data_IF_993727840416
#
_entry.id   IF_993727840416
#
_cell.length_a   1.000
_cell.length_b   1.000
_cell.length_c   1.000
_cell.angle_alpha   90.00
_cell.angle_beta   90.00
_cell.angle_gamma   90.00
#
_symmetry.space_group_name_H-M   'P 1'
#
loop_
_entity.id
_entity.type
_entity.pdbx_description
1 polymer ?
#
# COMPACT_ATOMS: atom_id res chain seq x y z
N UNK A 1 3.14 4.13 0.84
CA UNK A 1 3.08 4.39 -0.31
C UNK A 1 1.41 4.17 -1.07
N UNK A 2 0.67 5.11 -1.75
CA UNK A 2 -0.43 4.74 -1.86
C UNK A 2 -0.60 4.57 -3.75
N UNK A 3 -1.76 4.05 -3.99
CA UNK A 3 -1.60 3.42 -5.68
C UNK A 3 -3.14 3.68 -5.40
N UNK A 4 -3.50 4.44 -6.67
CA UNK A 4 -5.00 4.40 -7.09
C UNK A 4 -5.71 3.16 -8.21
N UNK A 5 -6.26 2.31 -8.02
CA UNK A 5 -6.67 1.57 -9.16
C UNK A 5 -7.09 2.38 -10.55
N UNK A 6 -7.02 2.08 -11.84
CA UNK A 6 -7.51 2.73 -13.12
C UNK A 6 -9.14 3.26 -13.03
N UNK A 7 -9.90 2.20 -12.63
CA UNK A 7 -11.37 2.47 -12.06
C UNK A 7 -11.48 3.60 -11.60
N UNK A 8 -10.65 3.60 -9.67
CA UNK A 8 -11.11 5.20 -9.24
C UNK A 8 -11.49 4.57 -8.10
N UNK A 9 -12.24 2.85 -7.82
CA UNK A 9 -12.59 2.47 -6.90
C UNK A 9 -11.79 1.99 -5.81
N UNK A 10 -10.49 1.30 -5.57
CA UNK A 10 -9.51 1.17 -5.13
C UNK A 10 -8.12 1.63 -4.69
N UNK A 11 -8.13 2.06 -2.94
CA UNK A 11 -7.02 2.65 -2.86
C UNK A 11 -5.94 1.94 -2.46
N UNK A 12 -4.91 1.60 -2.90
CA UNK A 12 -3.98 0.79 -1.85
C UNK A 12 -3.07 1.22 -1.20
N UNK A 13 -2.59 1.00 -0.18
CA UNK A 13 -1.67 1.86 1.13
C UNK A 13 -0.78 0.66 1.22
N UNK A 14 0.65 1.10 1.18
CA UNK A 14 1.44 0.28 2.03
C UNK A 14 2.24 1.36 2.86
N UNK A 15 2.67 0.53 4.45
CA UNK A 15 3.41 1.11 5.77
C UNK A 15 4.53 1.75 5.78
N UNK A 16 5.82 1.18 4.62
CA UNK A 16 7.17 1.57 4.78
C UNK A 16 7.28 2.84 3.96
N UNK A 17 8.05 3.52 3.93
CA UNK A 17 8.75 4.72 3.74
C UNK A 17 10.11 4.73 2.90
N UNK A 18 11.37 4.53 4.14
CA UNK A 18 12.44 4.29 4.01
C UNK A 18 13.09 3.70 5.44
N UNK A 19 13.83 2.91 5.25
CA UNK A 19 14.02 1.68 6.23
C UNK A 19 15.29 2.74 7.21
N UNK A 20 15.78 3.66 6.69
CA UNK A 20 16.41 4.78 7.77
C UNK A 20 15.27 5.41 9.00
N UNK A 21 14.28 6.06 8.06
CA UNK A 21 13.70 6.92 8.81
C UNK A 21 12.56 6.02 9.31
N UNK A 22 11.43 4.62 8.89
CA UNK A 22 11.14 3.35 9.29
C UNK A 22 11.74 3.23 10.74
N UNK A 23 13.34 3.30 11.05
CA UNK A 23 13.76 2.65 12.39
C UNK A 23 13.50 3.44 12.71
N UNK A 24 13.68 4.82 12.84
CA UNK A 24 13.59 6.02 14.20
C UNK A 24 12.33 6.68 14.43
N UNK A 25 11.36 6.25 13.51
CA UNK A 25 9.61 6.70 14.08
C UNK A 25 8.97 5.71 14.21
N UNK A 26 9.09 4.46 13.78
CA UNK A 26 7.98 3.06 14.08
C UNK A 26 9.25 2.07 13.89
N UNK A 27 10.21 1.70 15.16
CA UNK A 27 10.92 0.78 14.83
C UNK A 27 10.27 -0.72 15.13
N UNK A 28 9.08 -0.56 15.71
CA UNK A 28 8.43 -2.12 15.82
C UNK A 28 7.71 -2.44 14.66
N UNK A 29 7.08 -1.79 13.67
CA UNK A 29 7.33 -2.26 12.52
C UNK A 29 8.05 -2.92 11.52
N UNK A 30 9.21 -2.18 12.04
CA UNK A 30 10.22 -2.60 10.93
C UNK A 30 10.80 -4.27 11.88
N UNK A 31 10.40 -4.54 13.19
CA UNK A 31 10.37 -6.33 13.75
C UNK A 31 9.18 -7.02 13.02
N UNK A 32 8.34 -6.24 12.93
CA UNK A 32 7.07 -7.24 12.06
C UNK A 32 6.61 -7.10 10.90
N UNK A 33 6.98 -6.10 10.20
CA UNK A 33 7.37 -5.95 8.70
C UNK A 33 6.02 -5.07 8.85
N UNK A 34 5.67 -4.97 7.34
CA UNK A 34 5.17 -3.87 6.94
C UNK A 34 4.02 -4.93 6.54
N UNK A 35 2.72 -3.67 6.22
CA UNK A 35 1.74 -3.97 5.45
C UNK A 35 0.98 -3.39 4.57
N UNK A 36 -0.01 -4.33 3.58
CA UNK A 36 -0.85 -3.65 2.75
C UNK A 36 -2.05 -3.81 2.89
N UNK A 37 -2.92 -2.80 2.87
CA UNK A 37 -4.41 -2.54 2.92
C UNK A 37 -5.22 -1.87 1.60
N UNK A 38 -6.14 -2.35 1.79
CA UNK A 38 -7.24 -1.91 0.15
C UNK A 38 -8.08 -0.97 1.49
N UNK A 39 -8.34 0.58 0.55
CA UNK A 39 -9.59 1.21 1.14
C UNK A 39 -10.36 1.07 -0.51
N UNK A 40 -12.08 1.24 0.20
CA UNK A 40 -13.16 1.55 -0.91
C UNK A 40 -13.05 2.73 -1.08
N UNK A 41 -13.60 3.09 -2.71
CA UNK A 41 -13.40 4.63 -2.83
C UNK A 41 -14.58 4.79 -3.11
N UNK A 42 -15.56 5.78 -2.75
CA UNK A 42 -16.98 6.11 -3.37
C UNK A 42 -16.29 7.52 -4.14
N UNK A 43 -16.12 7.54 -5.44
CA UNK A 43 -16.01 8.35 -6.45
C UNK A 43 -17.65 8.70 -7.18
N UNK A 44 -18.52 8.52 -6.46
CA UNK A 44 -20.57 8.81 -6.72
C UNK A 44 -20.58 9.93 -5.67
N UNK A 45 -20.37 9.53 -4.44
CA UNK A 45 -20.76 10.39 -3.50
C UNK A 45 -19.47 10.95 -2.72
N UNK A 46 -18.34 10.38 -2.85
CA UNK A 46 -17.38 10.80 -2.06
C UNK A 46 -17.10 10.05 -0.88
N UNK A 47 -15.84 9.86 -0.39
CA UNK A 47 -15.85 8.88 0.52
C UNK A 47 -14.81 7.84 0.64
N UNK A 48 -14.14 7.62 1.97
CA UNK A 48 -13.25 6.15 1.78
C UNK A 48 -13.37 5.45 3.16
N UNK A 49 -13.17 4.60 2.86
CA UNK A 49 -13.47 3.07 3.74
C UNK A 49 -12.44 2.07 3.43
N UNK A 50 -11.70 1.86 5.26
CA UNK A 50 -10.94 0.62 5.14
C UNK A 50 -11.74 -0.44 4.50
N UNK A 51 -11.52 -1.92 3.70
CA UNK A 51 -11.65 -3.19 3.81
C UNK A 51 -10.95 -3.63 4.15
N UNK A 52 -12.16 -4.45 5.23
CA UNK A 52 -11.45 -5.29 6.69
C UNK A 52 -11.33 -6.61 6.04
N UNK A 53 -12.20 -6.42 4.50
CA UNK A 53 -11.08 -8.32 3.80
C UNK A 53 -10.71 -8.23 3.40
N UNK A 54 -9.08 -7.21 2.95
CA UNK A 54 -7.80 -6.97 2.58
C UNK A 54 -6.97 -6.50 3.27
N UNK A 55 -6.20 -7.55 3.59
CA UNK A 55 -4.46 -7.60 4.41
C UNK A 55 -3.65 -8.01 3.60
N UNK A 56 -2.45 -7.62 3.44
CA UNK A 56 -1.72 -8.41 2.63
C UNK A 56 -0.34 -7.88 4.21
N UNK A 57 0.13 -9.29 4.65
CA UNK A 57 1.09 -9.13 5.63
C UNK A 57 2.38 -9.71 5.19
N UNK A 58 3.71 -8.69 4.97
CA UNK A 58 5.08 -8.72 4.81
C UNK A 58 5.77 -9.41 6.02
N UNK A 59 5.13 -9.64 6.98
CA UNK A 59 6.08 -10.34 8.54
C UNK A 59 7.04 -11.47 8.07
N UNK A 60 6.37 -12.13 7.26
CA UNK A 60 6.54 -13.87 7.30
C UNK A 60 7.11 -14.04 6.19
N UNK A 61 7.33 -13.11 5.47
CA UNK A 61 8.67 -13.41 4.47
C UNK A 61 9.84 -14.63 4.20
N UNK A 62 10.01 -14.94 3.52
CA UNK A 62 11.36 -16.42 3.60
C UNK A 62 12.09 -15.74 4.47
N UNK A 63 12.80 -14.30 3.97
CA UNK A 63 14.18 -14.14 5.02
C UNK A 63 13.68 -12.97 6.07
N UNK A 64 12.61 -13.38 6.45
CA UNK A 64 12.48 -12.19 7.32
C UNK A 64 11.16 -10.98 7.00
N UNK A 65 10.78 -9.99 7.93
CA UNK A 65 10.01 -9.16 7.61
C UNK A 65 10.48 -8.37 6.67
N UNK A 66 9.40 -8.12 5.61
CA UNK A 66 9.92 -7.00 4.68
C UNK A 66 9.29 -5.66 4.90
N UNK A 67 10.07 -4.74 4.00
CA UNK A 67 9.38 -3.63 4.02
C UNK A 67 8.92 -3.01 2.51
N UNK A 68 7.73 -3.14 2.65
CA UNK A 68 7.04 -3.06 1.23
C UNK A 68 6.95 -1.88 0.90
N UNK A 69 7.34 -0.86 -0.21
CA UNK A 69 6.82 0.04 -0.33
C UNK A 69 6.21 0.58 -1.97
N UNK A 70 6.54 0.48 -2.87
CA UNK A 70 5.82 0.77 -4.13
C UNK A 70 4.71 -0.45 -4.71
N UNK A 71 3.87 0.05 -5.35
CA UNK A 71 2.81 -0.92 -5.70
C UNK A 71 2.48 -0.48 -7.22
N UNK A 72 2.27 -1.67 -8.05
CA UNK A 72 2.58 -1.31 -9.17
C UNK A 72 1.06 -2.66 -9.52
N UNK A 73 0.33 -2.34 -10.51
CA UNK A 73 -0.83 -2.96 -11.27
C UNK A 73 -0.43 -3.53 -12.52
N UNK A 74 -0.90 -5.17 -12.76
CA UNK A 74 -0.52 -5.01 -14.07
C UNK A 74 -1.01 -4.49 -15.03
N UNK A 75 -0.93 -3.67 -16.01
CA UNK A 75 -1.54 -3.06 -17.26
C UNK A 75 -1.71 -1.58 -16.96
N UNK A 76 -0.40 -1.35 -16.17
CA UNK A 76 -0.82 0.55 -15.93
C UNK A 76 -1.49 0.57 -14.99
N UNK A 77 -1.13 1.56 -14.13
CA UNK A 77 -1.83 2.15 -13.09
C UNK A 77 -1.72 4.07 -12.85
N UNK A 78 -2.48 4.18 -11.78
CA UNK A 78 -2.51 6.22 -12.32
C UNK A 78 -1.25 6.71 -12.00
N UNK A 79 -0.18 5.73 -11.54
CA UNK A 79 0.77 6.99 -11.68
C UNK A 79 2.61 6.05 -12.42
N UNK A 80 1.87 4.76 -12.87
CA UNK A 80 3.04 4.39 -14.07
C UNK A 80 2.67 5.05 -15.84
N UNK A 81 1.49 5.36 -16.34
CA UNK A 81 1.07 5.32 -17.48
C UNK A 81 0.58 7.19 -17.36
N UNK A 82 1.85 7.37 -18.77
CA UNK A 82 1.71 8.93 -19.07
C UNK A 82 0.91 9.30 -20.62
N UNK A 83 -0.18 9.76 -20.89
CA UNK A 83 -1.38 9.75 -22.33
C UNK A 83 -0.65 10.92 -22.79
N UNK A 84 -0.22 10.85 -24.30
CA UNK A 84 -0.11 11.47 -25.22
C UNK A 84 -1.05 12.13 -25.90
#
# INVERSE_FOLDING_TARGET
>A
MIQLSLDGKRLYVSTSLYSGWDKQFYPDMVKEGSVMLQIDVDSKKGGLKVNEKFLVDFGKEPNGPALAHEIRYPGGDTTSDIWI
#
